data_IF_215732851417
#
_entry.id   IF_215732851417
#
_cell.length_a   1.000
_cell.length_b   1.000
_cell.length_c   1.000
_cell.angle_alpha   90.00
_cell.angle_beta   90.00
_cell.angle_gamma   90.00
#
_symmetry.space_group_name_H-M   'P 1'
#
loop_
_entity.id
_entity.type
_entity.pdbx_description
1 polymer ?
#
# COMPACT_ATOMS: atom_id res chain seq x y z
N UNK A 1 29.76 -57.16 -54.47
CA UNK A 1 29.25 -55.99 -53.50
C UNK A 1 29.17 -56.15 -52.52
N UNK A 2 30.57 -55.90 -51.60
CA UNK A 2 30.22 -56.42 -50.14
C UNK A 2 30.25 -54.25 -49.81
N UNK A 3 29.08 -54.19 -48.45
CA UNK A 3 29.10 -53.01 -47.99
C UNK A 3 30.22 -52.63 -46.83
N UNK A 4 30.56 -51.59 -47.18
CA UNK A 4 31.85 -50.60 -46.29
C UNK A 4 30.95 -50.45 -45.08
N UNK A 5 31.29 -50.59 -44.06
CA UNK A 5 30.62 -50.37 -42.56
C UNK A 5 32.19 -48.94 -42.54
N UNK A 6 31.37 -47.54 -42.80
CA UNK A 6 31.77 -46.56 -42.02
C UNK A 6 31.71 -46.55 -40.65
N UNK A 7 32.71 -46.58 -39.74
CA UNK A 7 32.85 -46.21 -38.59
C UNK A 7 32.86 -44.95 -38.41
N UNK A 8 31.19 -44.69 -38.04
CA UNK A 8 31.22 -43.27 -37.21
C UNK A 8 32.40 -42.87 -36.22
N UNK A 9 33.61 -42.36 -36.38
CA UNK A 9 33.85 -42.01 -35.16
C UNK A 9 32.94 -40.71 -34.56
N UNK A 10 32.51 -41.30 -33.91
CA UNK A 10 31.57 -40.52 -32.54
C UNK A 10 33.12 -39.85 -31.77
N UNK A 11 33.91 -39.08 -32.05
CA UNK A 11 34.84 -38.18 -31.00
C UNK A 11 33.73 -37.67 -30.07
N UNK A 12 33.12 -38.00 -29.22
CA UNK A 12 32.88 -37.40 -27.81
C UNK A 12 34.03 -36.86 -27.60
N UNK A 13 33.59 -35.62 -27.63
CA UNK A 13 34.40 -34.07 -26.95
C UNK A 13 35.04 -34.61 -25.08
N UNK A 14 35.88 -35.19 -25.02
CA UNK A 14 36.17 -35.56 -23.81
C UNK A 14 37.23 -35.25 -22.95
N UNK A 15 37.07 -33.85 -24.01
CA UNK A 15 38.04 -32.35 -23.03
C UNK A 15 37.55 -31.66 -21.83
N UNK A 16 36.70 -32.41 -21.43
CA UNK A 16 35.91 -32.18 -20.28
C UNK A 16 36.09 -33.03 -18.88
N UNK A 17 36.84 -34.20 -19.77
CA UNK A 17 37.22 -35.48 -18.55
C UNK A 17 38.30 -34.88 -17.87
N UNK A 18 38.16 -35.23 -16.67
CA UNK A 18 39.74 -34.95 -16.16
C UNK A 18 40.45 -35.75 -15.93
N UNK A 19 40.76 -36.87 -16.08
CA UNK A 19 40.97 -38.04 -16.20
C UNK A 19 41.45 -38.38 -18.04
N UNK A 20 40.78 -37.37 -18.56
CA UNK A 20 41.61 -37.57 -19.97
C UNK A 20 42.78 -37.75 -20.23
N UNK A 21 43.81 -38.23 -21.06
CA UNK A 21 44.84 -38.31 -21.14
C UNK A 21 45.54 -36.62 -22.24
N UNK A 22 43.77 -36.44 -23.41
CA UNK A 22 44.05 -35.06 -23.70
C UNK A 22 43.69 -34.06 -23.42
N UNK A 23 43.49 -34.03 -21.73
CA UNK A 23 43.14 -32.80 -21.10
C UNK A 23 43.96 -31.79 -21.10
N UNK A 24 43.09 -30.53 -20.82
CA UNK A 24 43.93 -29.39 -20.73
C UNK A 24 43.65 -28.62 -19.37
N UNK A 25 44.79 -28.57 -18.43
CA UNK A 25 44.42 -28.00 -17.20
C UNK A 25 43.83 -26.28 -17.29
N UNK A 26 42.35 -26.28 -16.24
CA UNK A 26 41.82 -25.34 -16.75
C UNK A 26 40.82 -25.32 -17.84
N UNK A 27 40.51 -26.11 -18.48
CA UNK A 27 39.14 -25.82 -19.26
C UNK A 27 38.03 -26.05 -18.80
N UNK A 28 37.68 -26.69 -18.06
CA UNK A 28 36.06 -27.18 -17.29
C UNK A 28 36.15 -25.92 -16.38
N UNK A 29 37.28 -24.91 -15.61
CA UNK A 29 36.73 -24.08 -14.74
C UNK A 29 36.62 -22.90 -15.69
N UNK A 30 37.40 -22.78 -17.17
CA UNK A 30 36.95 -21.44 -18.00
C UNK A 30 35.65 -21.49 -18.26
N UNK A 31 35.16 -23.01 -19.07
CA UNK A 31 33.79 -23.18 -19.45
C UNK A 31 32.58 -23.54 -17.78
N UNK A 32 33.10 -23.25 -16.89
CA UNK A 32 32.05 -22.98 -15.79
C UNK A 32 31.91 -21.49 -15.32
N UNK A 33 33.06 -20.72 -15.54
CA UNK A 33 33.14 -19.47 -15.86
C UNK A 33 32.23 -18.55 -16.98
N UNK A 34 32.12 -19.28 -17.94
CA UNK A 34 31.25 -18.73 -19.13
C UNK A 34 30.39 -19.46 -18.71
N UNK A 35 29.85 -20.46 -18.62
CA UNK A 35 28.45 -20.20 -18.51
C UNK A 35 27.65 -19.88 -17.11
N UNK A 36 28.26 -20.04 -15.89
CA UNK A 36 27.30 -19.48 -14.54
C UNK A 36 28.48 -18.56 -14.19
N UNK A 37 29.27 -17.67 -14.93
CA UNK A 37 29.65 -16.21 -14.02
C UNK A 37 31.31 -16.35 -13.24
N UNK A 38 32.36 -15.81 -13.45
CA UNK A 38 33.24 -15.42 -12.30
C UNK A 38 32.99 -15.24 -10.82
N UNK A 39 33.77 -16.14 -10.40
CA UNK A 39 33.94 -15.90 -8.86
C UNK A 39 33.99 -14.31 -8.32
N UNK A 40 34.29 -12.92 -9.12
CA UNK A 40 34.33 -11.93 -8.72
C UNK A 40 33.49 -10.90 -9.52
N UNK A 41 32.51 -11.76 -10.27
CA UNK A 41 30.92 -10.96 -10.53
C UNK A 41 30.29 -11.59 -9.39
N UNK A 42 30.32 -12.06 -9.43
CA UNK A 42 29.33 -12.85 -8.01
C UNK A 42 29.19 -12.11 -6.97
N UNK A 43 30.68 -11.75 -6.47
CA UNK A 43 31.09 -10.97 -5.43
C UNK A 43 30.37 -9.55 -5.69
N UNK A 44 30.89 -8.94 -6.67
CA UNK A 44 30.17 -7.65 -7.36
C UNK A 44 28.82 -7.58 -7.44
N UNK A 45 27.90 -8.77 -7.65
CA UNK A 45 26.47 -8.33 -7.55
C UNK A 45 26.02 -8.64 -6.55
N UNK A 46 26.47 -9.63 -5.41
CA UNK A 46 26.38 -9.49 -3.93
C UNK A 46 26.71 -8.07 -3.20
N UNK A 47 27.62 -7.10 -3.41
CA UNK A 47 28.02 -6.11 -3.23
C UNK A 47 27.21 -5.31 -4.00
N UNK A 48 26.52 -5.00 -4.89
CA UNK A 48 25.73 -4.30 -5.69
C UNK A 48 24.57 -4.30 -4.82
N UNK A 49 23.93 -5.60 -4.76
CA UNK A 49 22.76 -6.27 -3.85
C UNK A 49 22.76 -6.00 -2.66
N UNK A 50 23.56 -5.94 -1.34
CA UNK A 50 23.86 -5.17 0.09
C UNK A 50 23.49 -3.79 -0.34
N UNK A 51 24.66 -2.65 -1.32
CA UNK A 51 24.15 -1.84 -1.21
C UNK A 51 22.90 -1.07 -1.50
N UNK A 52 22.07 -1.99 -2.58
CA UNK A 52 20.86 -1.58 -2.69
C UNK A 52 19.76 -1.75 -1.48
N UNK A 53 20.02 -2.41 -0.94
CA UNK A 53 19.46 -3.09 0.27
C UNK A 53 19.58 -1.87 1.19
N UNK A 54 20.42 -1.69 1.46
CA UNK A 54 20.77 -0.20 2.74
C UNK A 54 20.04 0.73 1.94
N UNK A 55 19.84 1.26 0.59
CA UNK A 55 19.32 2.26 0.45
C UNK A 55 18.01 1.91 0.40
N UNK A 56 17.13 1.00 0.04
CA UNK A 56 15.83 0.47 0.22
C UNK A 56 15.49 0.97 1.91
N UNK A 57 16.03 0.47 2.49
CA UNK A 57 16.04 0.73 3.99
C UNK A 57 15.68 1.59 4.52
N UNK A 58 16.97 2.70 3.91
CA UNK A 58 16.46 4.32 4.13
C UNK A 58 15.53 4.71 3.97
N UNK A 59 15.45 4.59 2.61
CA UNK A 59 13.60 5.16 1.71
C UNK A 59 12.59 4.48 2.27
N UNK A 60 12.41 3.08 2.93
CA UNK A 60 11.44 2.51 4.22
C UNK A 60 11.41 3.19 5.21
N UNK A 61 12.40 3.50 5.73
CA UNK A 61 12.84 4.46 6.76
C UNK A 61 11.77 5.90 6.44
N UNK A 62 12.57 6.62 5.87
CA UNK A 62 12.07 7.71 5.54
C UNK A 62 10.47 8.13 5.07
N UNK A 63 9.61 7.01 4.48
CA UNK A 63 8.72 7.03 4.44
C UNK A 63 7.63 6.80 5.67
N UNK A 64 8.40 5.73 6.56
CA UNK A 64 7.63 5.88 7.73
C UNK A 64 7.84 6.80 8.89
N UNK A 65 8.51 7.40 8.84
CA UNK A 65 9.01 8.57 9.45
C UNK A 65 8.04 9.79 8.99
N UNK A 66 7.51 10.15 7.56
CA UNK A 66 6.49 11.09 7.31
C UNK A 66 5.37 10.82 7.47
N UNK A 67 5.16 9.35 7.73
CA UNK A 67 3.93 8.97 7.78
C UNK A 67 3.51 8.86 9.13
N UNK A 68 4.42 8.76 9.84
CA UNK A 68 4.40 9.03 11.91
C UNK A 68 4.19 10.31 12.10
N UNK A 69 5.00 11.40 11.26
CA UNK A 69 4.81 12.84 11.59
C UNK A 69 3.64 13.31 11.10
N UNK A 70 2.95 13.02 9.23
CA UNK A 70 1.84 13.83 9.06
C UNK A 70 1.02 13.14 8.88
N UNK A 71 0.72 11.87 8.21
CA UNK A 71 -0.12 11.13 8.32
C UNK A 71 -1.00 10.34 9.29
N UNK A 72 -0.41 10.53 10.69
CA UNK A 72 -0.80 9.99 11.86
C UNK A 72 -2.53 10.01 11.98
N UNK A 73 -3.24 9.15 12.48
CA UNK A 73 -4.63 9.57 12.71
C UNK A 73 -4.73 10.39 13.95
N UNK A 74 -4.84 11.73 13.94
CA UNK A 74 -5.17 12.76 15.19
C UNK A 74 -5.73 13.88 14.49
N UNK A 75 -5.81 14.44 13.35
CA UNK A 75 -6.47 15.31 13.18
C UNK A 75 -7.75 15.29 12.04
N UNK A 76 -8.59 15.69 12.55
CA UNK A 76 -10.31 15.18 11.46
C UNK A 76 -9.79 16.04 10.43
N UNK A 77 -10.24 15.41 9.23
CA UNK A 77 -10.35 15.65 7.72
C UNK A 77 -11.83 16.45 7.56
N UNK A 78 -11.79 17.65 6.76
CA UNK A 78 -13.03 18.32 6.08
C UNK A 78 -13.44 17.77 5.20
N UNK A 79 -14.55 17.01 5.23
CA UNK A 79 -15.49 16.06 4.17
C UNK A 79 -16.55 16.88 3.80
N UNK A 80 -17.35 17.19 2.61
CA UNK A 80 -18.93 17.58 2.34
C UNK A 80 -19.39 15.73 2.43
N UNK A 81 -20.65 16.48 3.31
CA UNK A 81 -21.63 15.64 3.23
C UNK A 81 -22.93 16.18 2.80
N UNK A 82 -23.47 15.06 2.24
CA UNK A 82 -24.98 15.72 1.69
C UNK A 82 -26.08 15.13 2.71
N UNK A 83 -26.80 16.11 2.78
CA UNK A 83 -28.08 16.62 3.87
C UNK A 83 -28.98 14.90 2.99
N UNK A 84 -29.43 14.19 4.23
CA UNK A 84 -30.01 13.28 4.20
C UNK A 84 -31.47 12.77 4.70
N UNK A 85 -31.42 14.29 5.85
CA UNK A 85 -32.80 13.92 6.47
C UNK A 85 -33.86 13.81 6.12
N UNK A 86 -34.96 14.53 5.08
CA UNK A 86 -36.10 14.11 4.47
C UNK A 86 -36.16 14.07 3.53
N UNK A 87 -36.72 13.30 3.10
CA UNK A 87 -37.35 13.18 1.48
C UNK A 87 -38.12 14.21 0.47
N UNK A 88 -38.92 15.15 1.50
CA UNK A 88 -39.86 16.33 0.81
C UNK A 88 -39.13 17.21 1.11
N UNK A 89 -37.85 17.78 1.57
CA UNK A 89 -37.21 18.93 1.81
C UNK A 89 -36.40 19.16 1.20
N UNK A 90 -35.80 20.16 0.35
CA UNK A 90 -34.66 20.55 -0.43
C UNK A 90 -34.13 21.91 0.09
N UNK A 91 -32.93 20.94 0.93
CA UNK A 91 -31.74 21.87 1.41
C UNK A 91 -30.86 23.00 0.63
N UNK A 92 -30.88 23.95 0.56
CA UNK A 92 -30.01 24.90 0.00
C UNK A 92 -29.11 25.62 1.03
N UNK A 93 -27.81 25.15 1.16
CA UNK A 93 -26.84 24.01 0.13
C UNK A 93 -27.57 22.53 0.53
N UNK A 94 -27.60 22.31 -0.60
CA UNK A 94 -27.62 20.35 -0.17
C UNK A 94 -26.63 19.53 0.50
N UNK A 95 -25.43 20.31 0.82
CA UNK A 95 -24.84 19.65 1.44
C UNK A 95 -23.79 20.41 2.36
N UNK A 96 -22.71 20.15 3.45
CA UNK A 96 -22.21 20.75 4.24
C UNK A 96 -21.01 20.33 4.58
N UNK A 97 -20.34 21.15 5.08
CA UNK A 97 -18.32 20.58 4.98
C UNK A 97 -18.61 20.23 6.49
N UNK A 98 -17.85 18.86 7.22
CA UNK A 98 -17.92 18.74 8.38
C UNK A 98 -16.49 18.05 8.57
N UNK A 99 -15.99 18.43 9.74
CA UNK A 99 -14.47 17.65 9.99
C UNK A 99 -14.86 15.91 10.40
N UNK A 100 -13.99 14.92 10.27
CA UNK A 100 -14.63 13.99 9.86
C UNK A 100 -12.98 12.82 10.40
N UNK A 101 -13.59 12.08 11.22
CA UNK A 101 -12.47 10.78 11.42
C UNK A 101 -12.97 9.29 10.77
N UNK A 102 -11.89 8.78 9.30
CA UNK A 102 -12.21 7.95 9.40
C UNK A 102 -10.83 7.10 9.01
N UNK A 103 -10.69 6.23 8.05
CA UNK A 103 -9.47 5.07 7.70
C UNK A 103 -8.01 6.18 6.46
N UNK A 104 -8.69 6.97 6.12
CA UNK A 104 -8.08 8.18 5.20
C UNK A 104 -7.67 9.44 5.19
N UNK A 105 -8.60 9.51 7.35
CA UNK A 105 -7.72 10.59 7.82
C UNK A 105 -6.76 10.32 8.25
N UNK A 106 -6.68 9.42 8.72
CA UNK A 106 -5.08 9.28 9.44
C UNK A 106 -4.39 7.58 9.25
N UNK A 107 -3.13 7.61 9.20
CA UNK A 107 -2.92 5.86 8.98
C UNK A 107 -2.72 5.66 10.89
N UNK A 108 -3.40 4.33 10.99
CA UNK A 108 -3.17 3.26 12.40
C UNK A 108 -1.96 2.85 12.31
N UNK A 109 -1.35 2.38 13.51
CA UNK A 109 0.19 1.30 13.82
C UNK A 109 -0.26 0.14 13.16
N UNK A 110 -1.69 -0.43 13.64
CA UNK A 110 -1.95 -1.96 12.83
C UNK A 110 -3.13 -1.73 11.76
N UNK A 111 -3.09 -2.60 10.72
CA UNK A 111 -4.48 -2.77 9.97
C UNK A 111 -6.00 -3.46 10.88
N UNK A 112 -5.22 -3.88 12.19
CA UNK A 112 -6.80 -4.16 13.03
C UNK A 112 -7.47 -3.19 13.73
N UNK A 113 -6.86 -1.65 13.41
CA UNK A 113 -7.36 -0.36 14.07
C UNK A 113 -7.40 0.42 12.82
N UNK A 114 -8.68 1.24 13.00
CA UNK A 114 -9.11 2.15 12.80
C UNK A 114 -9.66 3.42 13.03
N UNK A 115 -9.56 4.95 12.44
CA UNK A 115 -9.41 5.77 12.56
C UNK A 115 -10.66 6.86 12.93
N UNK A 116 -11.19 6.76 14.40
CA UNK A 116 -12.08 6.90 14.83
C UNK A 116 -12.03 8.20 15.19
N UNK A 117 -13.41 8.92 16.26
CA UNK A 117 -13.76 9.95 16.85
C UNK A 117 -13.14 9.75 18.43
N UNK A 118 -12.45 10.51 18.65
CA UNK A 118 -11.96 10.68 20.42
C UNK A 118 -12.64 11.30 20.64
N UNK A 119 -13.11 12.44 20.09
CA UNK A 119 -13.94 14.04 20.70
C UNK A 119 -14.38 14.45 19.52
N UNK A 120 -15.51 14.84 19.79
CA UNK A 120 -16.86 15.55 19.05
C UNK A 120 -17.52 16.76 19.46
N UNK A 121 -18.19 17.26 18.96
CA UNK A 121 -18.80 18.51 19.18
C UNK A 121 -20.21 18.55 18.52
N UNK A 122 -21.07 19.29 18.61
CA UNK A 122 -22.57 19.56 17.92
C UNK A 122 -22.38 20.43 17.33
N UNK A 123 -22.33 20.67 16.54
CA UNK A 123 -22.28 22.15 15.59
C UNK A 123 -24.02 22.43 14.89
N UNK A 124 -24.55 23.82 15.24
CA UNK A 124 -26.01 24.27 14.33
C UNK A 124 -25.32 24.60 13.32
N UNK A 125 -26.28 24.62 11.84
CA UNK A 125 -25.97 24.96 10.70
C UNK A 125 -27.42 25.67 10.52
N UNK A 126 -27.33 26.28 9.01
CA UNK A 126 -28.75 26.93 8.89
C UNK A 126 -29.12 26.47 7.75
N UNK A 127 -29.78 26.64 7.43
CA UNK A 127 -30.26 26.12 6.00
C UNK A 127 -31.37 26.62 5.22
N UNK A 128 -32.01 27.05 4.15
CA UNK A 128 -32.90 27.47 3.22
C UNK A 128 -33.83 26.40 3.05
N UNK A 129 -34.70 26.01 3.10
CA UNK A 129 -35.48 25.12 2.97
C UNK A 129 -37.06 25.41 2.62
N UNK A 130 -37.44 24.47 1.07
CA UNK A 130 -38.09 24.09 0.34
C UNK A 130 -38.85 23.10 0.47
N UNK A 131 -39.87 23.16 1.25
CA UNK A 131 -41.24 21.97 1.41
C UNK A 131 -41.67 22.31 0.01
N UNK A 132 -42.09 20.64 -0.31
CA UNK A 132 -42.56 20.31 -1.47
C UNK A 132 -44.24 20.93 -1.96
N UNK A 133 -44.68 21.22 -0.67
CA UNK A 133 -46.16 21.46 -0.37
C UNK A 133 -46.03 23.13 -0.52
N UNK A 134 -44.88 23.78 -0.27
CA UNK A 134 -44.87 25.26 0.49
C UNK A 134 -44.28 25.99 -0.28
N UNK A 135 -44.25 27.43 -0.89
CA UNK A 135 -43.92 28.23 -2.09
C UNK A 135 -43.24 28.62 -1.25
N UNK A 136 -43.24 28.86 -0.21
CA UNK A 136 -42.26 29.87 0.47
C UNK A 136 -41.03 29.00 1.22
N UNK A 137 -39.57 29.62 1.05
CA UNK A 137 -38.60 28.95 1.31
C UNK A 137 -38.62 29.15 3.12
N UNK A 138 -38.32 28.61 4.01
CA UNK A 138 -38.08 29.03 5.55
C UNK A 138 -36.33 28.48 5.66
N UNK A 139 -36.05 28.87 7.03
CA UNK A 139 -34.65 29.01 7.19
C UNK A 139 -34.86 27.61 8.64
N UNK A 140 -33.96 26.54 8.54
CA UNK A 140 -34.37 25.56 9.20
C UNK A 140 -32.84 25.04 9.79
N UNK A 141 -32.72 25.09 11.42
CA UNK A 141 -31.10 24.91 12.16
C UNK A 141 -31.50 23.45 12.53
N UNK A 142 -30.18 22.73 11.48
CA UNK A 142 -29.64 21.53 11.59
C UNK A 142 -28.41 21.35 12.68
N UNK A 143 -28.49 20.32 13.93
CA UNK A 143 -27.63 20.13 14.49
C UNK A 143 -26.40 19.05 14.07
N UNK A 144 -25.61 18.91 13.35
CA UNK A 144 -24.39 17.82 13.16
C UNK A 144 -23.29 17.53 14.13
N UNK A 145 -23.15 16.42 14.35
CA UNK A 145 -21.66 15.73 14.72
C UNK A 145 -20.46 16.13 14.29
N UNK A 146 -19.34 17.19 14.31
CA UNK A 146 -18.29 17.81 14.43
C UNK A 146 -16.94 17.19 15.00
N UNK A 147 -16.13 16.38 14.44
CA UNK A 147 -15.22 15.46 15.13
C UNK A 147 -13.73 16.61 15.14
N UNK A 148 -13.20 16.38 16.80
CA UNK A 148 -12.25 17.32 16.77
C UNK A 148 -10.99 16.74 17.23
N UNK A 149 -11.06 15.30 17.40
CA UNK A 149 -9.47 14.67 17.89
C UNK A 149 -10.21 13.39 16.99
N UNK A 150 -9.00 12.94 16.90
CA UNK A 150 -9.42 11.64 16.21
C UNK A 150 -8.14 10.52 17.14
N UNK A 151 -8.88 8.94 16.76
CA UNK A 151 -7.33 8.47 17.28
C UNK A 151 -7.86 6.98 16.66
N UNK A 152 -7.19 5.85 17.08
CA UNK A 152 -6.78 4.65 16.46
C UNK A 152 -7.70 3.97 17.75
N UNK A 153 -8.77 3.31 17.16
CA UNK A 153 -9.67 1.82 17.86
C UNK A 153 -9.42 0.64 16.99
N UNK A 154 -9.55 0.20 17.86
CA UNK A 154 -9.85 -1.73 17.64
C UNK A 154 -10.85 -1.59 16.90
N UNK A 155 -11.39 -2.05 15.59
CA UNK A 155 -12.13 -2.36 14.58
C UNK A 155 -13.32 -3.64 15.30
N UNK A 156 -12.84 -4.22 16.14
CA UNK A 156 -13.77 -4.93 17.03
C UNK A 156 -14.92 -3.96 17.86
N UNK A 157 -13.88 -3.29 18.86
CA UNK A 157 -14.54 -1.95 19.53
C UNK A 157 -15.60 -1.21 19.12
N UNK A 158 -15.16 -0.68 17.75
CA UNK A 158 -16.26 0.25 17.10
C UNK A 158 -17.13 -0.50 16.82
N UNK A 159 -17.00 -1.50 15.77
CA UNK A 159 -18.14 -2.01 15.55
C UNK A 159 -19.28 -2.38 16.84
N UNK A 160 -18.67 -2.92 18.25
CA UNK A 160 -19.90 -2.89 19.16
C UNK A 160 -20.19 -1.68 19.42
N UNK A 161 -19.66 -0.48 19.59
CA UNK A 161 -20.47 0.57 19.67
C UNK A 161 -21.03 1.07 19.36
N UNK A 162 -21.33 0.73 17.40
CA UNK A 162 -22.33 0.86 16.70
C UNK A 162 -23.80 0.32 16.76
N UNK A 163 -23.38 -1.03 17.37
CA UNK A 163 -24.68 -1.87 17.72
C UNK A 163 -25.62 -1.15 18.89
N UNK A 164 -25.15 -0.83 19.78
CA UNK A 164 -25.16 -0.42 20.97
C UNK A 164 -26.11 1.45 20.96
N UNK A 165 -25.82 1.85 19.84
CA UNK A 165 -26.69 3.47 19.74
C UNK A 165 -27.49 3.29 18.69
#
# INVERSE_FOLDING_TARGET
PARARKIKSDSKDDSDNIYSRYYVPGTVTRKKEEELGSPTSVLESRRQYVLQQRQNKAFASAHHRRIVKEGSCRIPQPRVERIRRDSWKIYTPHCTILHRCADDTGCCPTERQTCAPKRTKNVDLYFFVITLNETQGSIEKLTFVNHTECHCVDKAKQRSALYEA
#
